data_IF_838794027131
#
_entry.id   IF_838794027131
#
_cell.length_a   1.000
_cell.length_b   1.000
_cell.length_c   1.000
_cell.angle_alpha   90.00
_cell.angle_beta   90.00
_cell.angle_gamma   90.00
#
_symmetry.space_group_name_H-M   'P 1'
#
loop_
_entity.id
_entity.type
_entity.pdbx_description
1 polymer ?
#
# COMPACT_ATOMS: atom_id res chain seq x y z
N UNK A 1 19.22 -1.33 0.53
CA UNK A 1 19.28 -1.77 -0.79
C UNK A 1 18.54 -2.96 -0.93
N UNK A 2 18.11 -2.81 -2.19
CA UNK A 2 17.12 -4.19 -2.29
C UNK A 2 17.21 -4.92 -3.91
N UNK A 3 17.03 -6.16 -4.31
CA UNK A 3 16.89 -6.44 -5.50
C UNK A 3 15.60 -6.74 -5.86
N UNK A 4 15.26 -6.45 -7.69
CA UNK A 4 14.11 -6.48 -8.21
C UNK A 4 14.07 -7.50 -8.57
N UNK A 5 14.51 -8.73 -8.76
CA UNK A 5 14.75 -9.52 -9.90
C UNK A 5 12.98 -10.06 -9.68
N UNK A 6 12.00 -9.94 -8.94
CA UNK A 6 10.71 -10.20 -8.89
C UNK A 6 10.57 -11.42 -7.69
N UNK A 7 9.48 -11.46 -7.56
CA UNK A 7 9.30 -12.68 -6.34
C UNK A 7 9.47 -12.62 -5.11
N UNK A 8 10.40 -11.76 -4.48
CA UNK A 8 10.89 -11.65 -3.02
C UNK A 8 10.36 -10.59 -2.22
N UNK A 9 9.58 -9.69 -2.90
CA UNK A 9 8.52 -9.09 -2.10
C UNK A 9 6.79 -8.88 -2.92
N UNK A 10 5.76 -8.75 -2.05
CA UNK A 10 4.82 -9.29 -2.50
C UNK A 10 3.90 -8.25 -1.79
N UNK A 11 3.22 -7.16 -2.94
CA UNK A 11 2.03 -6.56 -2.19
C UNK A 11 0.57 -6.73 -2.89
N UNK A 12 0.14 -7.49 -1.99
CA UNK A 12 -1.34 -7.93 -2.47
C UNK A 12 -2.42 -7.00 -2.18
N UNK A 13 -2.81 -6.62 -3.54
CA UNK A 13 -4.13 -5.85 -3.68
C UNK A 13 -5.47 -6.65 -3.12
N UNK A 14 -6.19 -6.50 -2.10
CA UNK A 14 -7.67 -6.76 -2.45
C UNK A 14 -8.50 -5.52 -3.17
N UNK A 15 -8.62 -4.66 -3.29
CA UNK A 15 -8.97 -3.64 -3.96
C UNK A 15 -7.61 -2.13 -3.79
N UNK A 16 -8.07 -1.93 -5.07
CA UNK A 16 -6.58 -0.60 -5.29
C UNK A 16 -7.27 0.27 -4.44
N UNK A 17 -6.39 1.72 -4.25
CA UNK A 17 -7.09 2.84 -3.95
C UNK A 17 -8.03 3.40 -4.49
N UNK A 18 -9.36 3.36 -3.99
CA UNK A 18 -10.08 4.49 -4.24
C UNK A 18 -10.82 5.58 -3.13
N UNK A 19 -11.22 6.55 -4.07
CA UNK A 19 -12.32 7.71 -3.54
C UNK A 19 -13.50 7.46 -3.19
N UNK A 20 -14.32 7.23 -1.53
CA UNK A 20 -15.26 6.77 -1.53
C UNK A 20 -16.01 8.58 -0.98
N UNK A 21 -17.65 8.51 -0.90
CA UNK A 21 -18.25 9.40 -0.26
C UNK A 21 -18.68 9.32 1.17
N UNK A 22 -18.19 9.67 1.99
CA UNK A 22 -18.74 9.67 3.63
C UNK A 22 -20.12 10.73 3.84
N UNK A 23 -19.99 12.36 3.77
CA UNK A 23 -21.15 13.00 4.06
C UNK A 23 -20.80 14.49 2.87
N UNK A 24 -21.85 15.57 2.97
CA UNK A 24 -21.87 16.24 2.43
C UNK A 24 -23.12 17.32 3.49
N UNK A 25 -22.48 18.73 3.70
CA UNK A 25 -22.89 19.86 3.92
C UNK A 25 -23.25 20.70 3.18
N UNK A 26 -24.00 22.24 3.36
CA UNK A 26 -24.06 23.07 2.53
C UNK A 26 -22.96 24.00 1.91
N UNK A 27 -21.74 23.71 2.53
CA UNK A 27 -20.16 23.95 2.32
C UNK A 27 -19.37 23.73 1.36
N UNK A 28 -19.43 21.86 2.37
CA UNK A 28 -18.52 20.71 1.74
C UNK A 28 -18.69 19.73 1.67
N UNK A 29 -18.16 18.23 0.80
CA UNK A 29 -18.18 17.11 0.77
C UNK A 29 -16.99 16.62 1.35
N UNK A 30 -17.64 15.43 2.40
CA UNK A 30 -16.12 14.83 3.05
C UNK A 30 -16.30 13.22 2.21
N UNK A 31 -14.94 13.08 1.65
CA UNK A 31 -14.42 11.85 1.09
C UNK A 31 -13.47 11.28 1.85
N UNK A 32 -13.27 10.14 1.45
CA UNK A 32 -12.31 8.94 1.97
C UNK A 32 -11.69 8.71 1.12
N UNK A 33 -10.35 8.53 1.61
CA UNK A 33 -9.42 6.92 0.87
C UNK A 33 -9.51 5.69 1.38
N UNK A 34 -10.05 4.78 1.06
CA UNK A 34 -9.91 3.10 1.00
C UNK A 34 -8.75 1.87 0.17
N UNK A 35 -8.08 1.61 0.53
CA UNK A 35 -7.45 0.65 0.17
C UNK A 35 -7.57 -0.64 1.23
N UNK A 36 -7.32 -1.88 0.14
CA UNK A 36 -7.16 -3.17 1.12
C UNK A 36 -6.40 -3.71 0.71
N UNK A 37 -4.89 -4.08 1.27
CA UNK A 37 -3.83 -4.73 1.11
C UNK A 37 -3.30 -5.20 2.36
N UNK A 38 -2.06 -6.42 1.99
CA UNK A 38 -1.26 -6.93 2.62
C UNK A 38 0.09 -7.05 2.03
N UNK A 39 0.94 -6.84 2.97
CA UNK A 39 2.61 -6.85 2.70
C UNK A 39 3.55 -8.30 2.98
N UNK A 40 3.88 -8.81 2.01
CA UNK A 40 5.10 -10.14 2.06
C UNK A 40 5.86 -9.92 1.91
N UNK A 41 7.02 -10.87 3.01
CA UNK A 41 8.20 -10.51 2.23
C UNK A 41 8.80 -12.47 2.29
N UNK A 42 8.93 -12.77 1.32
CA UNK A 42 9.34 -13.99 0.97
C UNK A 42 10.80 -14.94 1.17
N UNK A 43 11.85 -13.69 1.01
CA UNK A 43 12.97 -13.86 0.90
C UNK A 43 14.20 -12.47 1.54
N UNK A 44 14.31 -12.54 2.49
CA UNK A 44 14.97 -11.91 3.31
C UNK A 44 16.51 -11.09 3.04
N UNK A 45 17.19 -11.99 2.30
CA UNK A 45 18.30 -12.06 1.40
C UNK A 45 18.58 -11.23 0.44
N UNK A 46 17.39 -10.84 -0.16
CA UNK A 46 16.84 -9.71 -1.23
C UNK A 46 16.97 -8.64 -1.00
N UNK A 47 17.46 -8.66 0.72
CA UNK A 47 17.43 -6.48 1.07
C UNK A 47 18.26 -6.90 2.06
N UNK A 48 18.92 -5.59 2.18
CA UNK A 48 20.04 -5.37 2.94
C UNK A 48 19.36 -3.84 3.68
N UNK A 49 18.96 -3.62 5.33
CA UNK A 49 18.92 -2.48 5.72
C UNK A 49 20.43 -1.70 6.19
N UNK A 50 20.49 -0.60 5.98
CA UNK A 50 21.34 0.26 6.20
C UNK A 50 20.97 1.58 7.47
N UNK A 51 21.84 1.46 8.59
CA UNK A 51 21.74 2.04 9.61
C UNK A 51 22.31 3.67 9.09
N UNK A 52 21.96 4.79 9.59
CA UNK A 52 22.42 6.24 9.57
C UNK A 52 23.58 6.51 9.95
#
# INVERSE_FOLDING_TARGET
>A
MLTTRGGDFDLQLGTDVAIGYLSHDAETVQLYLQETMTFLCYTAEASVALSA
#
